data_IF_234381030200
#
_entry.id   IF_234381030200
#
_cell.length_a   1.000
_cell.length_b   1.000
_cell.length_c   1.000
_cell.angle_alpha   90.00
_cell.angle_beta   90.00
_cell.angle_gamma   90.00
#
_symmetry.space_group_name_H-M   'P 1'
#
loop_
_entity.id
_entity.type
_entity.pdbx_description
1 polymer ?
#
# COMPACT_ATOMS: atom_id res chain seq x y z
N UNK A 1 15.26 -1.16 11.06
CA UNK A 1 13.81 -1.82 10.30
C UNK A 1 13.53 -3.05 11.81
N UNK A 2 12.43 -2.47 12.82
CA UNK A 2 12.34 -3.70 13.50
C UNK A 2 12.16 -5.07 12.77
N UNK A 3 12.29 -6.06 12.93
CA UNK A 3 12.20 -7.10 11.91
C UNK A 3 11.08 -7.27 10.93
N UNK A 4 11.62 -7.29 9.41
CA UNK A 4 10.99 -7.75 8.65
C UNK A 4 10.67 -9.27 8.47
N UNK A 5 11.25 -9.92 9.34
CA UNK A 5 11.51 -11.46 8.84
C UNK A 5 10.30 -11.92 8.80
N UNK A 6 9.54 -11.36 9.96
CA UNK A 6 7.71 -11.98 9.84
C UNK A 6 7.27 -11.08 9.06
N UNK A 7 7.17 -10.54 8.11
CA UNK A 7 6.36 -10.03 6.83
C UNK A 7 7.12 -11.11 6.11
N UNK A 8 8.51 -11.54 5.76
CA UNK A 8 8.97 -12.24 4.92
C UNK A 8 8.65 -13.79 5.10
N UNK A 9 8.67 -14.45 6.23
CA UNK A 9 7.88 -15.74 6.46
C UNK A 9 6.47 -15.99 5.99
N UNK A 10 5.80 -14.48 6.50
CA UNK A 10 4.52 -14.89 5.69
C UNK A 10 4.53 -14.47 4.63
N UNK A 11 5.09 -13.66 3.63
CA UNK A 11 5.16 -13.62 2.09
C UNK A 11 5.68 -15.37 1.97
N UNK A 12 6.59 -16.08 2.21
CA UNK A 12 7.12 -17.40 2.15
C UNK A 12 5.81 -18.49 2.19
N UNK A 13 4.94 -18.54 3.32
CA UNK A 13 3.68 -19.11 3.96
C UNK A 13 2.78 -18.71 2.47
N UNK A 14 2.82 -17.58 1.89
CA UNK A 14 1.28 -17.40 0.54
C UNK A 14 2.20 -18.09 -0.95
N UNK A 15 3.30 -19.13 -0.90
CA UNK A 15 4.04 -19.59 -2.13
C UNK A 15 2.75 -20.34 -2.08
N UNK A 16 2.21 -21.48 -1.96
CA UNK A 16 1.54 -22.42 -2.38
C UNK A 16 0.35 -21.83 -3.05
N UNK A 17 -0.12 -20.45 -3.19
CA UNK A 17 -1.17 -19.74 -3.52
C UNK A 17 -0.85 -19.51 -5.56
N UNK A 18 0.22 -19.73 -5.79
CA UNK A 18 1.32 -19.40 -6.67
C UNK A 18 0.54 -18.43 -7.67
N UNK A 19 0.17 -18.66 -9.35
CA UNK A 19 -0.30 -17.85 -9.97
C UNK A 19 -1.61 -17.40 -9.24
N UNK A 20 -2.38 -17.75 -8.61
CA UNK A 20 -4.23 -17.58 -8.03
C UNK A 20 -3.95 -16.42 -6.88
N UNK A 21 -2.60 -15.81 -6.87
CA UNK A 21 -2.51 -14.53 -6.02
C UNK A 21 -2.25 -13.36 -7.07
N UNK A 22 -3.56 -12.59 -6.62
CA UNK A 22 -3.19 -10.77 -7.47
C UNK A 22 -1.80 -10.23 -6.44
N UNK A 23 -1.83 -9.78 -6.65
CA UNK A 23 -0.97 -8.11 -6.31
C UNK A 23 -1.55 -8.29 -4.83
N UNK A 24 0.03 -8.48 -3.67
CA UNK A 24 0.11 -8.47 -2.16
C UNK A 24 0.36 -6.81 -2.00
N UNK A 25 -0.83 -6.51 -1.22
CA UNK A 25 -1.04 -4.93 -0.99
C UNK A 25 -0.15 -4.63 0.73
N UNK A 26 0.82 -3.87 0.31
CA UNK A 26 1.22 -3.28 1.78
C UNK A 26 0.42 -1.84 1.87
N UNK A 27 -0.28 -1.82 2.77
CA UNK A 27 -0.37 -0.69 3.40
C UNK A 27 -0.21 0.48 4.16
N UNK A 28 0.15 1.70 4.00
CA UNK A 28 1.04 2.47 4.42
C UNK A 28 0.24 3.02 5.75
N UNK A 29 0.70 3.12 6.83
CA UNK A 29 -0.10 4.09 7.98
C UNK A 29 -0.14 5.36 7.55
N UNK A 30 -1.16 6.40 8.29
CA UNK A 30 -1.85 7.21 7.77
C UNK A 30 -0.51 8.82 7.96
N UNK A 31 0.26 8.32 8.85
CA UNK A 31 1.80 9.44 9.53
C UNK A 31 2.58 9.17 8.18
N UNK A 32 2.34 8.50 7.53
CA UNK A 32 3.71 7.69 6.44
C UNK A 32 3.79 8.70 5.58
N UNK A 33 4.68 9.70 5.61
CA UNK A 33 5.02 11.32 4.64
C UNK A 33 5.87 10.89 3.65
N UNK A 34 6.25 11.88 2.85
CA UNK A 34 7.07 11.99 2.14
C UNK A 34 8.96 12.16 2.51
N UNK A 35 9.03 12.14 3.75
CA UNK A 35 10.33 12.05 4.76
C UNK A 35 10.45 10.52 4.82
N UNK A 36 9.27 9.64 4.93
CA UNK A 36 9.75 8.58 4.97
C UNK A 36 9.46 7.46 3.41
N UNK A 37 9.98 8.27 2.22
CA UNK A 37 9.67 7.22 1.16
C UNK A 37 11.01 6.32 1.14
N UNK A 38 12.26 6.87 1.50
CA UNK A 38 13.48 6.23 1.73
C UNK A 38 12.99 4.46 2.37
N UNK A 39 12.82 4.54 3.14
CA UNK A 39 11.88 3.25 4.04
C UNK A 39 11.10 2.23 2.83
N UNK A 40 10.27 3.48 2.64
CA UNK A 40 9.35 2.58 1.04
C UNK A 40 10.68 1.82 0.07
N UNK A 41 10.95 2.40 -0.47
CA UNK A 41 12.04 2.43 -1.20
C UNK A 41 12.80 0.78 -0.92
N UNK A 42 13.50 1.04 -0.08
CA UNK A 42 14.21 -0.26 0.93
C UNK A 42 13.62 -0.99 1.08
N UNK A 43 12.08 -1.29 1.27
CA UNK A 43 10.76 -2.28 1.00
C UNK A 43 10.99 -3.01 -0.21
N UNK A 44 10.70 -1.76 -1.14
CA UNK A 44 10.43 -2.64 -2.57
C UNK A 44 11.91 -3.19 -3.27
N UNK A 45 12.89 -2.38 -2.59
CA UNK A 45 14.15 -3.06 -3.40
C UNK A 45 14.49 -4.33 -3.22
N UNK A 46 14.15 -4.97 -2.03
CA UNK A 46 14.23 -6.05 -1.23
C UNK A 46 12.60 -6.96 -1.46
N UNK A 47 11.56 -6.50 -2.60
CA UNK A 47 10.57 -7.39 -2.32
C UNK A 47 10.41 -8.24 -3.63
N UNK A 48 10.02 -9.44 -3.05
CA UNK A 48 10.28 -10.44 -4.17
C UNK A 48 9.91 -10.35 -5.31
N UNK A 49 10.87 -10.70 -6.48
CA UNK A 49 10.07 -10.20 -7.64
C UNK A 49 9.38 -11.34 -8.38
N UNK A 50 8.47 -11.91 -7.72
CA UNK A 50 7.68 -12.96 -8.60
C UNK A 50 6.21 -12.63 -7.88
N UNK A 51 6.41 -11.85 -6.56
CA UNK A 51 5.18 -11.64 -6.36
C UNK A 51 5.29 -10.25 -6.59
N UNK A 52 3.68 -9.64 -7.35
CA UNK A 52 3.10 -8.62 -7.40
C UNK A 52 2.88 -7.57 -6.21
N UNK A 53 3.68 -5.94 -6.62
CA UNK A 53 2.97 -5.01 -5.25
C UNK A 53 2.36 -4.09 -5.56
N UNK A 54 1.01 -4.18 -4.81
CA UNK A 54 0.44 -3.29 -4.48
C UNK A 54 0.71 -2.02 -3.58
N UNK A 55 0.82 -0.85 -3.53
CA UNK A 55 0.96 0.03 -2.26
C UNK A 55 -0.03 1.15 -2.08
N UNK A 56 -0.62 1.23 -0.89
CA UNK A 56 -1.80 1.67 -0.55
C UNK A 56 -1.12 3.29 0.63
N UNK A 57 -1.30 4.55 -0.03
CA UNK A 57 -0.81 5.42 0.87
C UNK A 57 -2.06 6.23 1.38
N UNK A 58 -1.95 6.70 2.75
CA UNK A 58 -3.01 7.22 3.45
C UNK A 58 -2.93 8.90 3.60
N UNK A 59 -1.42 9.28 3.44
CA UNK A 59 -0.84 10.51 3.96
C UNK A 59 -1.75 11.56 3.02
N UNK A 60 -3.03 12.71 3.42
CA UNK A 60 -3.26 13.45 2.23
C UNK A 60 -2.34 14.48 0.70
N UNK A 61 -1.06 14.02 1.38
CA UNK A 61 0.14 15.25 0.74
C UNK A 61 0.18 14.13 -0.75
N UNK A 62 -0.17 12.79 -1.10
CA UNK A 62 0.20 12.08 -1.91
C UNK A 62 -0.73 12.07 -3.00
N UNK A 63 -2.23 13.00 -2.71
CA UNK A 63 -2.96 12.86 -3.58
C UNK A 63 -3.62 14.11 -3.99
N UNK A 64 -2.68 15.84 -3.93
CA UNK A 64 -2.89 16.96 -4.37
C UNK A 64 -1.82 17.87 -5.46
N UNK A 65 -1.54 16.48 -6.25
CA UNK A 65 -0.94 16.45 -7.63
C UNK A 65 0.34 17.02 -7.56
N UNK A 66 1.02 17.11 -6.04
CA UNK A 66 2.02 18.17 -5.94
C UNK A 66 3.37 17.45 -6.51
N UNK A 67 4.46 17.50 -5.87
CA UNK A 67 5.96 16.77 -6.37
C UNK A 67 6.11 15.50 -5.45
N UNK A 68 5.41 15.34 -4.44
CA UNK A 68 5.36 14.37 -3.65
C UNK A 68 4.49 13.49 -4.02
N UNK A 69 3.40 13.46 -4.81
CA UNK A 69 3.06 12.76 -5.13
C UNK A 69 3.54 12.37 -6.34
N UNK A 70 4.18 12.88 -6.88
CA UNK A 70 5.13 12.66 -8.07
C UNK A 70 6.07 11.72 -7.88
N UNK A 71 6.82 12.05 -6.62
CA UNK A 71 8.00 11.18 -6.37
C UNK A 71 8.01 10.08 -6.32
N UNK A 72 6.31 9.80 -5.45
CA UNK A 72 5.81 8.83 -5.09
C UNK A 72 5.35 7.81 -6.13
N UNK A 73 4.85 8.15 -7.05
CA UNK A 73 4.44 7.84 -8.20
C UNK A 73 5.73 7.06 -8.92
N UNK A 74 7.06 8.13 -9.36
CA UNK A 74 8.62 7.68 -9.88
C UNK A 74 9.01 6.39 -9.24
N UNK A 75 8.30 6.48 -7.75
CA UNK A 75 8.58 5.09 -6.89
C UNK A 75 8.78 3.84 -7.59
N UNK A 76 7.47 4.00 -7.46
CA UNK A 76 6.37 2.77 -7.95
C UNK A 76 6.94 2.30 -9.15
N UNK A 77 7.49 3.15 -9.83
CA UNK A 77 7.31 2.61 -10.96
C UNK A 77 8.82 2.16 -11.68
N UNK A 78 9.59 2.87 -10.49
CA UNK A 78 10.85 2.58 -10.25
C UNK A 78 11.30 1.04 -10.21
N UNK A 79 10.16 0.61 -9.04
CA UNK A 79 10.09 -0.47 -8.74
C UNK A 79 8.74 -1.80 -8.83
N UNK A 80 8.44 -1.21 -10.13
CA UNK A 80 7.27 -1.90 -10.53
C UNK A 80 6.08 -2.12 -9.90
N UNK A 81 5.74 -1.42 -8.98
CA UNK A 81 4.93 -1.81 -7.88
C UNK A 81 3.63 -0.99 -8.02
N UNK A 82 2.46 -1.26 -7.98
CA UNK A 82 1.27 -0.87 -8.29
C UNK A 82 1.17 0.14 -7.58
N UNK A 83 0.15 0.96 -7.40
CA UNK A 83 -0.91 1.98 -6.76
C UNK A 83 -2.04 1.79 -6.39
N UNK A 84 -2.76 1.86 -5.10
CA UNK A 84 -4.08 0.92 -4.76
C UNK A 84 -4.65 2.23 -4.75
N UNK A 85 -6.14 2.35 -5.66
CA UNK A 85 -6.69 3.71 -5.65
C UNK A 85 -7.88 3.12 -4.57
N UNK A 86 -8.17 3.84 -4.07
CA UNK A 86 -9.36 3.70 -3.34
C UNK A 86 -9.62 5.12 -2.88
N UNK A 87 -10.97 5.38 -3.41
CA UNK A 87 -11.97 6.62 -2.70
C UNK A 87 -13.39 5.78 -2.08
N UNK A 88 -12.69 6.52 -0.43
CA UNK A 88 -14.08 6.15 0.69
C UNK A 88 -14.61 7.39 0.36
N UNK A 89 -14.67 8.37 -0.30
CA UNK A 89 -15.46 9.49 -0.09
C UNK A 89 -17.16 9.58 -0.34
N UNK A 90 -17.28 8.20 -1.29
CA UNK A 90 -18.82 8.19 -1.93
C UNK A 90 -19.16 6.86 -0.60
N UNK A 91 -18.26 6.60 -0.06
CA UNK A 91 -18.83 5.49 1.04
C UNK A 91 -19.39 6.17 2.06
N UNK A 92 -19.05 7.16 2.56
CA UNK A 92 -19.41 8.23 3.54
C UNK A 92 -20.78 9.08 3.49
N UNK A 93 -20.69 9.28 1.57
CA UNK A 93 -20.90 10.88 1.02
C UNK A 93 -23.29 10.17 2.03
N UNK A 94 -23.40 9.36 2.38
CA UNK A 94 -24.71 9.36 2.82
C UNK A 94 -24.43 9.25 4.06
N UNK A 95 -25.55 9.77 5.08
CA UNK A 95 -26.18 9.38 6.41
C UNK A 95 -25.81 8.25 6.41
N UNK A 96 -25.32 7.65 7.55
CA UNK A 96 -25.54 5.82 7.69
C UNK A 96 -27.49 6.15 7.99
N UNK A 97 -28.62 5.29 7.11
CA UNK A 97 -29.95 5.24 7.81
C UNK A 97 -29.57 3.91 8.72
N UNK A 98 -29.37 4.19 9.76
CA UNK A 98 -28.99 3.62 11.06
C UNK A 98 -29.93 2.30 10.90
N UNK A 99 -29.27 1.15 11.09
CA UNK A 99 -29.55 -0.43 10.29
C UNK A 99 -28.96 -0.69 12.15
N UNK A 100 -29.71 -0.98 13.37
CA UNK A 100 -29.61 -0.49 14.59
C UNK A 100 -28.50 -2.46 14.96
N UNK A 101 -27.81 -3.06 13.67
CA UNK A 101 -27.20 -3.93 13.86
C UNK A 101 -25.69 -4.48 13.88
N UNK A 102 -25.03 -2.97 14.15
CA UNK A 102 -23.36 -2.92 13.44
C UNK A 102 -22.89 -1.77 14.74
N UNK A 103 -22.91 -1.64 16.40
CA UNK A 103 -22.33 -1.35 17.54
C UNK A 103 -21.38 -1.93 18.33
#
# INVERSE_FOLDING_TARGET
LGSLASAWEFIEALTPLHDRLGPTMVQLPRDFGPSELPKLEALLAHWPAHLPCAVEVRHPVFFHKGEEEKAFNQLLITYGANRVMLDVRPVFSTPANGHAGLA
#
